data_IF_485442887651
#
_entry.id   IF_485442887651
#
_cell.length_a   1.000
_cell.length_b   1.000
_cell.length_c   1.000
_cell.angle_alpha   90.00
_cell.angle_beta   90.00
_cell.angle_gamma   90.00
#
_symmetry.space_group_name_H-M   'P 1'
#
loop_
_entity.id
_entity.type
_entity.pdbx_description
1 polymer ?
#
# COMPACT_ATOMS: atom_id res chain seq x y z
N UNK A 1 1.49 -2.52 24.60
CA UNK A 1 1.46 -1.18 23.97
C UNK A 1 -0.06 -0.62 24.20
N UNK A 2 -0.50 0.03 24.63
CA UNK A 2 -2.37 0.63 24.68
C UNK A 2 -2.63 0.30 22.96
N UNK A 3 -3.74 -0.38 22.77
CA UNK A 3 -3.99 -0.32 21.38
C UNK A 3 -5.43 1.16 20.99
N UNK A 4 -4.89 1.59 20.05
CA UNK A 4 -5.44 2.89 19.23
C UNK A 4 -6.87 2.31 19.29
N UNK A 5 -7.83 2.94 19.92
CA UNK A 5 -9.10 3.49 19.07
C UNK A 5 -9.42 3.43 17.88
N UNK A 6 -10.47 2.86 17.46
CA UNK A 6 -10.84 2.83 16.00
C UNK A 6 -10.79 3.78 14.73
N UNK A 7 -11.42 5.00 15.89
CA UNK A 7 -11.17 6.52 15.33
C UNK A 7 -10.06 6.94 15.39
N UNK A 8 -8.81 6.99 16.20
CA UNK A 8 -7.49 7.11 15.95
C UNK A 8 -7.33 5.93 14.61
N UNK A 9 -7.41 5.04 14.51
CA UNK A 9 -6.88 4.44 13.73
C UNK A 9 -7.28 4.66 12.69
N UNK A 10 -8.69 5.24 11.86
CA UNK A 10 -9.18 5.67 10.80
C UNK A 10 -8.66 7.12 10.54
N UNK A 11 -8.39 7.69 11.57
CA UNK A 11 -7.82 9.05 11.70
C UNK A 11 -6.24 8.85 11.01
N UNK A 12 -5.58 8.21 11.68
CA UNK A 12 -4.12 7.70 11.55
C UNK A 12 -3.98 7.02 10.10
N UNK A 13 -4.93 6.43 8.90
CA UNK A 13 -5.15 6.38 7.63
C UNK A 13 -5.67 7.42 6.68
N UNK A 14 -5.96 8.31 7.27
CA UNK A 14 -6.39 9.52 6.73
C UNK A 14 -8.11 9.23 6.40
N UNK A 15 -8.99 8.72 7.06
CA UNK A 15 -9.98 8.25 6.99
C UNK A 15 -11.30 9.42 8.39
N UNK A 16 -12.56 9.33 7.96
CA UNK A 16 -13.30 10.03 8.66
C UNK A 16 -13.48 9.30 9.64
N UNK A 17 -13.33 9.50 11.31
CA UNK A 17 -13.59 9.17 12.50
C UNK A 17 -15.12 8.84 12.55
N UNK A 18 -16.11 9.51 12.12
CA UNK A 18 -17.42 9.45 12.26
C UNK A 18 -18.12 8.81 11.58
N UNK A 19 -17.70 8.20 10.49
CA UNK A 19 -18.18 7.02 10.12
C UNK A 19 -18.99 5.99 11.25
N UNK A 20 -20.03 5.62 11.23
CA UNK A 20 -21.10 4.66 11.19
C UNK A 20 -20.44 3.18 10.68
N UNK A 21 -19.45 2.19 11.30
CA UNK A 21 -19.24 1.16 10.78
C UNK A 21 -19.83 -0.18 11.27
N UNK A 22 -20.15 -1.00 10.50
CA UNK A 22 -21.24 -2.36 10.93
C UNK A 22 -20.32 -3.13 10.59
N UNK A 23 -20.72 -4.53 11.47
CA UNK A 23 -19.94 -5.98 11.58
C UNK A 23 -20.46 -6.60 10.30
N UNK A 24 -19.65 -7.17 9.61
CA UNK A 24 -19.40 -8.20 8.67
C UNK A 24 -19.17 -10.00 9.11
N UNK A 25 -20.50 -10.49 8.70
CA UNK A 25 -20.49 -11.85 9.37
C UNK A 25 -20.25 -12.76 8.25
N UNK A 26 -19.75 -13.50 7.89
CA UNK A 26 -19.81 -14.77 7.06
C UNK A 26 -20.03 -15.70 7.25
N UNK A 27 -21.19 -16.68 6.64
CA UNK A 27 -21.94 -17.75 7.87
C UNK A 27 -21.22 -19.15 6.98
N UNK A 28 -21.21 -19.92 7.78
CA UNK A 28 -20.61 -21.09 7.53
C UNK A 28 -20.39 -22.11 6.41
N UNK A 29 -20.45 -21.84 5.48
CA UNK A 29 -19.91 -22.65 4.44
C UNK A 29 -20.12 -21.82 3.23
N UNK A 30 -20.63 -20.19 3.50
CA UNK A 30 -20.59 -19.34 2.14
C UNK A 30 -19.46 -18.71 1.78
N UNK A 31 -19.70 -18.31 0.48
CA UNK A 31 -18.70 -17.59 -0.17
C UNK A 31 -19.58 -16.10 -0.03
N UNK A 32 -18.55 -15.34 0.46
CA UNK A 32 -19.07 -13.56 0.04
C UNK A 32 -18.11 -12.57 -0.62
N UNK A 33 -18.19 -12.34 -1.96
CA UNK A 33 -17.52 -11.22 -2.40
C UNK A 33 -17.44 -9.69 -1.91
N UNK A 34 -16.78 -9.25 -1.81
CA UNK A 34 -16.58 -7.61 -1.47
C UNK A 34 -15.75 -7.23 -2.74
N UNK A 35 -16.72 -6.35 -3.57
CA UNK A 35 -16.63 -5.97 -4.96
C UNK A 35 -16.95 -4.75 -5.21
N UNK A 36 -15.75 -3.73 -5.44
CA UNK A 36 -15.95 -2.53 -5.47
C UNK A 36 -17.16 -1.96 -6.34
N UNK A 37 -16.90 -2.88 -7.87
CA UNK A 37 -17.70 -2.86 -8.79
C UNK A 37 -19.37 -3.09 -8.17
N UNK A 38 -19.58 -3.78 -7.09
CA UNK A 38 -20.93 -4.41 -6.60
C UNK A 38 -21.44 -3.43 -5.64
N UNK A 39 -23.02 -2.64 -5.80
CA UNK A 39 -23.65 -2.02 -5.28
C UNK A 39 -23.54 -2.47 -3.92
N UNK A 40 -23.70 -4.03 -3.73
CA UNK A 40 -24.42 -4.40 -2.26
C UNK A 40 -23.61 -3.94 -1.22
N UNK A 41 -22.22 -3.71 -1.24
CA UNK A 41 -21.51 -3.03 -0.34
C UNK A 41 -20.53 -1.69 -0.46
N UNK A 42 -21.27 -0.55 -1.25
CA UNK A 42 -20.52 0.38 -1.87
C UNK A 42 -20.76 1.23 -0.50
N UNK A 43 -22.06 1.12 0.68
CA UNK A 43 -21.78 2.04 1.51
C UNK A 43 -20.60 1.89 2.61
N UNK A 44 -20.05 0.73 2.73
CA UNK A 44 -19.00 0.30 3.52
C UNK A 44 -17.62 0.40 2.59
N UNK A 45 -17.86 1.03 1.42
CA UNK A 45 -16.46 1.40 0.18
C UNK A 45 -16.18 2.64 0.53
N UNK A 46 -14.94 3.00 0.43
CA UNK A 46 -14.52 4.27 0.65
C UNK A 46 -12.86 4.12 -0.57
N UNK A 47 -12.95 5.57 -1.26
CA UNK A 47 -11.88 6.11 -1.58
C UNK A 47 -10.96 6.92 -1.16
N UNK A 48 -9.89 6.25 -0.69
CA UNK A 48 -8.84 6.63 -0.09
C UNK A 48 -8.20 7.76 -1.32
N UNK A 49 -8.09 8.78 -1.00
CA UNK A 49 -7.05 9.33 -2.33
C UNK A 49 -5.56 9.61 -1.30
N UNK A 50 -5.08 9.23 -2.04
CA UNK A 50 -3.47 9.18 -1.97
C UNK A 50 -2.90 10.35 -2.59
N UNK A 51 -2.05 11.08 -1.86
CA UNK A 51 -1.81 12.35 -2.36
C UNK A 51 -0.24 12.74 -2.35
N UNK A 52 0.75 11.78 -1.87
CA UNK A 52 1.71 11.95 -1.89
C UNK A 52 2.55 10.24 -1.40
N UNK A 53 3.80 10.10 -1.80
CA UNK A 53 4.30 8.73 -2.12
C UNK A 53 4.37 8.28 -0.44
N UNK A 54 4.71 9.14 0.35
CA UNK A 54 5.08 9.13 1.78
C UNK A 54 3.39 8.27 2.05
N UNK A 55 2.13 9.21 1.85
CA UNK A 55 1.21 8.47 2.20
C UNK A 55 0.48 6.96 1.52
N UNK A 56 1.09 6.92 0.50
CA UNK A 56 1.12 5.82 -0.23
C UNK A 56 1.91 4.54 0.67
N UNK A 57 3.26 4.86 1.37
CA UNK A 57 3.69 4.21 2.10
C UNK A 57 3.41 3.76 3.39
N UNK A 58 2.58 4.95 3.96
CA UNK A 58 2.04 4.76 5.34
C UNK A 58 1.18 3.52 5.23
N UNK A 59 0.14 3.55 3.99
CA UNK A 59 -1.21 3.25 3.72
C UNK A 59 -0.70 1.28 3.27
N UNK A 60 0.27 1.53 2.65
CA UNK A 60 0.32 0.26 1.50
C UNK A 60 1.70 -0.23 1.93
N UNK A 61 2.95 0.18 2.42
CA UNK A 61 4.07 0.09 2.62
C UNK A 61 4.28 -0.96 3.51
N UNK A 62 5.37 -1.30 4.13
CA UNK A 62 6.66 -2.10 5.21
C UNK A 62 7.41 -1.00 5.59
N UNK A 63 7.05 -0.84 6.94
CA UNK A 63 7.50 0.32 7.77
C UNK A 63 8.98 -0.05 7.53
N UNK A 64 10.03 1.71 7.76
CA UNK A 64 11.38 1.22 6.98
C UNK A 64 12.19 0.92 8.51
N UNK A 65 11.81 0.39 9.30
CA UNK A 65 12.40 0.25 10.84
C UNK A 65 12.14 -1.25 10.18
N UNK A 66 11.20 -2.12 9.57
CA UNK A 66 11.22 -4.02 9.73
C UNK A 66 11.90 -4.04 7.91
N UNK A 67 12.47 -2.99 7.42
CA UNK A 67 13.81 -3.42 6.35
C UNK A 67 15.18 -3.03 6.82
N UNK A 68 15.63 -4.16 6.77
CA UNK A 68 16.81 -4.58 7.55
C UNK A 68 17.87 -3.48 7.34
N UNK A 69 18.54 -2.69 8.50
CA UNK A 69 19.39 -1.72 7.68
C UNK A 69 20.41 -2.40 7.26
N UNK A 70 20.63 -2.57 5.71
CA UNK A 70 21.87 -2.34 4.85
C UNK A 70 22.63 -0.97 5.19
N UNK A 71 23.93 -1.17 6.12
CA UNK A 71 24.64 -0.14 6.33
C UNK A 71 24.87 0.72 4.95
N UNK A 72 24.66 1.95 4.66
CA UNK A 72 25.08 2.61 3.70
C UNK A 72 26.53 2.67 3.60
N UNK A 73 26.70 1.93 2.16
CA UNK A 73 27.89 1.47 2.10
C UNK A 73 28.82 2.78 1.41
N UNK A 74 29.77 3.64 2.61
CA UNK A 74 30.45 4.63 2.42
C UNK A 74 31.42 4.29 0.97
N UNK A 75 30.93 4.81 0.17
CA UNK A 75 31.89 4.42 -1.07
C UNK A 75 32.65 5.49 -0.87
N UNK A 76 34.25 5.12 -0.60
CA UNK A 76 34.91 6.50 -1.04
C UNK A 76 35.23 6.85 -2.97
N UNK A 77 35.67 8.17 -3.24
CA UNK A 77 35.39 8.65 -4.64
C UNK A 77 36.52 7.83 -4.88
N UNK A 78 36.22 6.77 -6.03
CA UNK A 78 37.49 6.42 -6.73
C UNK A 78 37.30 6.69 -8.29
N UNK A 79 38.27 7.67 -8.79
CA UNK A 79 38.48 8.20 -10.38
C UNK A 79 39.43 6.95 -11.09
N UNK A 80 39.53 7.19 -12.05
CA UNK A 80 39.64 6.23 -13.24
C UNK A 80 39.26 4.78 -13.94
N UNK A 81 38.51 4.87 -14.86
CA UNK A 81 38.80 4.59 -16.29
C UNK A 81 38.74 3.56 -16.91
N UNK A 82 38.69 3.09 -17.99
CA UNK A 82 37.45 2.42 -18.46
C UNK A 82 37.92 0.87 -18.94
N UNK A 83 37.35 -0.22 -19.09
CA UNK A 83 36.40 -1.28 -19.86
C UNK A 83 35.82 -2.34 -19.72
N UNK A 84 35.81 -3.07 -20.60
CA UNK A 84 33.85 -3.76 -20.91
C UNK A 84 33.92 -5.07 -20.13
N UNK A 85 32.62 -5.38 -19.77
CA UNK A 85 32.34 -6.75 -19.85
C UNK A 85 31.42 -7.19 -18.50
N UNK A 86 30.43 -7.58 -18.73
CA UNK A 86 29.61 -8.78 -17.82
C UNK A 86 28.90 -8.58 -16.59
N UNK A 87 28.52 -7.52 -16.19
CA UNK A 87 27.10 -7.65 -14.93
C UNK A 87 26.69 -6.16 -15.07
N UNK A 88 25.54 -6.28 -14.67
CA UNK A 88 24.93 -4.88 -14.91
C UNK A 88 24.46 -4.47 -13.31
N UNK A 89 25.35 -4.01 -12.97
CA UNK A 89 25.46 -3.27 -11.50
C UNK A 89 24.68 -2.08 -11.79
N UNK A 90 23.58 -2.09 -11.25
CA UNK A 90 22.77 -0.87 -11.09
C UNK A 90 22.67 0.07 -10.27
N UNK A 91 24.04 0.38 -10.32
CA UNK A 91 24.24 1.88 -9.29
C UNK A 91 24.22 2.79 -10.38
N UNK A 92 23.51 2.62 -10.91
CA UNK A 92 23.07 4.17 -11.63
C UNK A 92 22.39 4.73 -10.78
N UNK A 93 23.18 6.26 -9.86
CA UNK A 93 22.75 7.19 -9.66
C UNK A 93 21.07 7.44 -10.61
N UNK A 94 20.15 7.82 -10.47
CA UNK A 94 18.86 7.89 -11.02
C UNK A 94 19.00 9.18 -10.98
N UNK A 95 19.25 9.95 -12.25
CA UNK A 95 19.75 11.83 -12.11
C UNK A 95 18.02 12.04 -11.96
N UNK A 96 18.34 13.52 -11.55
CA UNK A 96 17.43 14.42 -10.79
C UNK A 96 16.41 13.88 -12.11
N UNK A 97 15.33 14.26 -11.83
CA UNK A 97 14.12 13.90 -13.03
C UNK A 97 13.51 15.15 -12.67
N UNK A 98 14.33 16.29 -13.22
CA UNK A 98 13.32 18.09 -13.32
C UNK A 98 12.28 17.81 -14.30
N UNK A 99 11.27 17.59 -13.52
CA UNK A 99 10.07 17.22 -14.46
C UNK A 99 9.27 18.90 -15.28
N UNK A 100 9.46 19.26 -16.24
CA UNK A 100 8.89 19.88 -17.11
C UNK A 100 7.48 19.49 -17.79
N UNK A 101 6.43 20.15 -17.42
CA UNK A 101 5.08 19.77 -17.76
C UNK A 101 4.60 18.85 -18.82
N UNK A 102 5.36 18.80 -19.40
CA UNK A 102 5.31 17.75 -20.66
C UNK A 102 5.93 16.46 -20.36
N UNK A 103 6.36 15.99 -19.45
CA UNK A 103 7.16 14.98 -19.16
C UNK A 103 5.99 13.90 -18.85
N UNK A 104 4.70 14.11 -18.24
CA UNK A 104 4.21 12.93 -18.10
C UNK A 104 2.92 12.51 -18.98
N UNK A 105 3.47 13.06 -20.17
CA UNK A 105 3.12 11.61 -21.14
C UNK A 105 4.25 10.64 -21.95
N UNK A 106 5.48 11.09 -21.68
CA UNK A 106 6.75 9.83 -21.96
C UNK A 106 6.17 8.73 -21.03
N UNK A 107 6.10 7.68 -21.99
CA UNK A 107 6.64 5.80 -21.29
C UNK A 107 7.17 5.49 -20.50
N UNK A 108 8.65 6.47 -21.03
CA UNK A 108 10.08 6.06 -20.23
C UNK A 108 9.87 6.57 -18.80
N UNK A 109 9.50 8.16 -18.96
CA UNK A 109 9.52 8.42 -17.99
C UNK A 109 8.72 8.37 -16.66
N UNK A 110 7.32 7.76 -17.10
CA UNK A 110 6.03 7.07 -16.00
C UNK A 110 6.29 5.45 -15.53
N UNK A 111 7.44 5.09 -16.57
CA UNK A 111 7.56 3.62 -16.02
C UNK A 111 8.86 4.10 -14.89
N UNK A 112 9.46 5.16 -14.92
CA UNK A 112 10.72 5.32 -14.25
C UNK A 112 10.14 5.70 -12.91
N UNK A 113 9.21 6.82 -12.96
CA UNK A 113 8.20 7.19 -11.97
C UNK A 113 7.64 6.30 -11.22
N UNK A 114 7.12 5.19 -11.54
CA UNK A 114 6.51 3.68 -11.36
C UNK A 114 7.64 2.87 -10.67
N UNK A 115 8.40 2.73 -11.12
CA UNK A 115 10.05 2.33 -10.58
C UNK A 115 10.20 2.26 -9.36
N UNK A 116 10.69 3.94 -9.15
CA UNK A 116 10.96 4.63 -7.98
C UNK A 116 9.96 4.53 -6.65
N UNK A 117 8.71 4.93 -7.45
CA UNK A 117 7.23 4.47 -6.36
C UNK A 117 7.49 3.38 -5.35
N UNK A 118 7.54 2.46 -6.46
CA UNK A 118 7.66 1.04 -6.13
C UNK A 118 8.55 0.56 -5.11
N UNK A 119 9.84 0.87 -5.49
CA UNK A 119 11.29 1.23 -4.42
C UNK A 119 10.95 1.91 -3.12
N UNK A 120 10.31 3.02 -3.42
CA UNK A 120 10.68 3.79 -2.17
C UNK A 120 9.14 3.20 -1.19
N UNK A 121 7.97 2.85 -2.00
CA UNK A 121 6.55 1.97 -0.64
C UNK A 121 7.22 0.39 -0.49
N UNK A 122 7.90 -0.29 -1.13
CA UNK A 122 7.55 -1.66 -0.48
C UNK A 122 9.17 -2.10 -0.17
N UNK A 123 10.57 -1.38 -0.33
CA UNK A 123 11.45 -0.97 0.22
C UNK A 123 11.81 -0.02 1.03
N UNK A 124 13.46 0.00 1.20
CA UNK A 124 13.99 1.29 2.24
C UNK A 124 14.25 2.16 1.21
N UNK A 125 13.25 3.50 1.86
CA UNK A 125 12.42 4.56 1.54
C UNK A 125 13.50 5.95 1.36
N UNK A 126 15.10 5.16 2.32
CA UNK A 126 16.08 6.30 2.47
C UNK A 126 17.10 6.06 1.64
N UNK A 127 16.41 5.34 0.43
CA UNK A 127 17.71 5.63 -0.77
C UNK A 127 17.54 6.33 -1.77
N UNK A 128 16.25 6.79 -1.58
CA UNK A 128 15.51 7.76 -2.20
C UNK A 128 16.36 9.60 -2.26
N UNK A 129 16.32 9.90 -3.43
CA UNK A 129 16.57 11.61 -2.52
C UNK A 129 15.56 12.13 -3.07
N UNK A 130 15.09 13.73 -2.13
CA UNK A 130 13.71 14.53 -1.90
C UNK A 130 13.74 14.43 -3.20
N UNK A 131 14.60 15.13 -4.15
CA UNK A 131 13.84 15.52 -5.64
C UNK A 131 13.55 14.50 -6.18
N UNK A 132 13.35 13.48 -6.10
CA UNK A 132 12.86 12.11 -6.58
C UNK A 132 11.43 12.18 -5.98
N UNK A 133 11.58 12.12 -4.74
CA UNK A 133 10.01 12.13 -4.11
C UNK A 133 9.18 13.16 -4.26
N UNK A 134 10.10 14.86 -4.80
CA UNK A 134 8.88 15.51 -5.09
C UNK A 134 8.29 15.06 -6.29
N UNK A 135 8.96 15.17 -7.75
CA UNK A 135 8.61 14.58 -8.67
C UNK A 135 7.67 13.13 -8.42
N UNK A 136 7.98 12.08 -7.80
CA UNK A 136 6.84 11.70 -7.12
C UNK A 136 5.29 11.87 -7.22
N UNK A 137 5.35 12.72 -5.90
CA UNK A 137 4.57 13.11 -5.39
C UNK A 137 3.60 14.05 -6.32
N UNK A 138 4.66 15.14 -7.21
CA UNK A 138 3.65 15.36 -8.43
C UNK A 138 3.03 14.82 -9.49
N UNK A 139 3.57 13.73 -9.91
CA UNK A 139 3.16 12.92 -10.58
C UNK A 139 1.61 11.58 -9.53
N UNK A 140 2.12 11.70 -8.74
CA UNK A 140 0.60 11.61 -8.00
C UNK A 140 -0.79 11.77 -7.96
N UNK A 141 -0.02 13.27 -7.72
CA UNK A 141 -1.24 14.35 -7.26
C UNK A 141 -2.20 14.75 -8.91
N UNK A 142 -1.00 14.56 -9.69
CA UNK A 142 -1.85 14.92 -11.10
C UNK A 142 -2.40 13.50 -11.85
N UNK A 143 -2.24 12.28 -11.46
CA UNK A 143 -2.81 11.02 -11.68
C UNK A 143 -3.95 11.01 -10.60
N UNK A 144 -4.28 11.53 -9.61
CA UNK A 144 -5.14 11.45 -8.52
C UNK A 144 -5.35 10.08 -8.25
N UNK A 145 -4.59 9.52 -7.66
CA UNK A 145 -4.60 7.68 -7.43
C UNK A 145 -5.48 7.81 -5.92
N UNK A 146 -6.52 6.79 -5.94
CA UNK A 146 -7.41 6.60 -5.40
C UNK A 146 -7.70 4.78 -4.45
N UNK A 147 -7.18 4.35 -3.54
CA UNK A 147 -7.52 3.53 -3.36
C UNK A 147 -8.72 2.84 -2.69
N UNK A 148 -9.77 2.01 -3.21
CA UNK A 148 -10.98 1.05 -2.72
C UNK A 148 -10.56 1.02 -1.44
N UNK A 149 -10.84 1.20 -0.22
CA UNK A 149 -11.26 0.34 0.63
C UNK A 149 -12.69 -0.02 1.67
N UNK A 150 -12.31 -1.12 1.78
CA UNK A 150 -13.69 -1.65 2.16
C UNK A 150 -13.78 -1.06 4.17
N UNK A 151 -14.54 -0.73 4.71
CA UNK A 151 -14.54 -0.63 5.68
C UNK A 151 -15.46 -1.08 6.63
N UNK A 152 -15.43 -2.16 7.83
CA UNK A 152 -16.42 -2.69 9.13
C UNK A 152 -15.84 -2.65 10.11
N UNK A 153 -16.74 -2.61 11.07
CA UNK A 153 -16.01 -2.33 12.30
C UNK A 153 -15.59 -3.70 13.18
N UNK A 154 -16.33 -4.61 13.13
CA UNK A 154 -15.84 -6.21 13.28
C UNK A 154 -15.73 -7.48 12.33
N UNK A 155 -15.16 -8.20 11.51
CA UNK A 155 -15.09 -9.00 10.45
C UNK A 155 -15.59 -10.41 11.41
N UNK A 156 -16.33 -11.34 11.03
CA UNK A 156 -16.19 -12.50 11.45
C UNK A 156 -16.76 -13.88 10.40
N UNK A 157 -15.46 -15.01 10.28
CA UNK A 157 -15.48 -15.48 9.02
C UNK A 157 -15.65 -17.29 9.54
N UNK A 158 -16.53 -17.30 9.60
CA UNK A 158 -17.03 -18.80 10.09
C UNK A 158 -16.57 -19.96 9.51
N UNK A 159 -16.76 -21.27 9.90
CA UNK A 159 -16.58 -22.58 9.99
C UNK A 159 -16.53 -22.90 8.08
N UNK A 160 -15.46 -23.01 7.46
CA UNK A 160 -15.92 -23.40 5.78
C UNK A 160 -16.28 -22.01 5.03
N UNK A 161 -16.64 -21.14 5.18
CA UNK A 161 -16.93 -19.70 4.94
C UNK A 161 -15.33 -19.27 3.79
N UNK A 162 -15.52 -18.18 3.15
CA UNK A 162 -14.63 -17.54 2.21
C UNK A 162 -15.10 -16.48 1.78
N UNK A 163 -14.18 -15.25 2.65
CA UNK A 163 -14.30 -13.72 2.33
C UNK A 163 -13.13 -13.28 1.08
N UNK A 164 -13.86 -13.56 0.19
CA UNK A 164 -13.16 -12.80 -0.99
C UNK A 164 -13.38 -11.42 -1.17
N UNK A 165 -12.08 -10.40 -1.30
CA UNK A 165 -11.95 -8.96 -1.54
C UNK A 165 -11.27 -8.46 -2.97
N UNK A 166 -11.89 -7.94 -3.38
CA UNK A 166 -12.02 -7.53 -4.65
C UNK A 166 -11.43 -6.32 -4.53
N UNK A 167 -10.62 -5.84 -3.58
CA UNK A 167 -9.99 -4.73 -3.29
C UNK A 167 -8.32 -5.06 -2.23
N UNK A 168 -7.70 -3.46 -2.92
CA UNK A 168 -6.14 -3.84 -2.37
C UNK A 168 -5.90 -2.89 -0.90
N UNK A 169 -7.54 -3.24 -0.05
CA UNK A 169 -7.27 -2.67 1.08
C UNK A 169 -8.72 -3.01 2.06
N UNK A 170 -8.21 -3.58 3.09
CA UNK A 170 -9.34 -3.90 4.14
C UNK A 170 -9.06 -3.19 5.51
N UNK A 171 -10.53 -2.86 5.80
CA UNK A 171 -9.96 -2.21 7.55
C UNK A 171 -11.36 -2.85 8.40
N UNK A 172 -10.62 -3.34 9.36
CA UNK A 172 -11.39 -3.74 10.45
C UNK A 172 -10.86 -3.37 11.95
N UNK A 173 -11.54 -3.47 12.71
CA UNK A 173 -11.12 -3.30 14.21
C UNK A 173 -10.80 -4.69 14.37
N UNK A 174 -11.60 -5.57 14.75
CA UNK A 174 -11.24 -6.67 14.57
C UNK A 174 -11.26 -8.09 13.78
N UNK A 175 -10.35 -8.99 13.22
CA UNK A 175 -10.91 -10.14 12.49
C UNK A 175 -10.77 -11.25 13.10
N UNK A 176 -11.82 -12.19 12.90
CA UNK A 176 -11.49 -13.60 13.49
C UNK A 176 -12.29 -14.34 12.64
N UNK A 177 -11.62 -15.19 11.95
CA UNK A 177 -11.47 -16.78 11.26
C UNK A 177 -11.88 -18.35 12.00
N UNK A 178 -12.53 -18.10 11.71
CA UNK A 178 -12.84 -19.78 12.79
C UNK A 178 -12.15 -20.92 11.80
N UNK A 179 -11.67 -22.09 12.36
CA UNK A 179 -11.38 -23.44 11.93
C UNK A 179 -11.92 -23.54 10.53
N UNK A 180 -11.03 -23.44 9.35
CA UNK A 180 -11.33 -23.50 7.97
C UNK A 180 -11.88 -22.44 7.07
N UNK A 181 -12.34 -21.84 8.01
CA UNK A 181 -12.63 -20.71 7.41
C UNK A 181 -11.49 -19.64 6.65
N UNK A 182 -11.54 -18.66 5.29
CA UNK A 182 -10.52 -17.93 4.50
C UNK A 182 -10.80 -16.42 4.58
N UNK A 183 -9.93 -15.80 4.52
CA UNK A 183 -10.04 -14.60 3.33
C UNK A 183 -8.80 -14.38 2.61
N UNK A 184 -9.35 -13.74 1.23
CA UNK A 184 -8.49 -14.22 -0.31
C UNK A 184 -8.91 -12.68 -0.48
N UNK A 185 -7.39 -12.22 -0.83
CA UNK A 185 -7.37 -11.10 -1.49
C UNK A 185 -7.24 -11.69 -3.16
N UNK A 186 -8.16 -11.01 -3.70
CA UNK A 186 -8.15 -11.33 -5.07
C UNK A 186 -7.52 -10.17 -6.00
N UNK A 187 -7.15 -8.96 -5.30
CA UNK A 187 -6.59 -7.77 -6.03
C UNK A 187 -4.75 -8.04 -5.78
N UNK A 188 -4.91 -7.81 -7.28
CA UNK A 188 -3.12 -7.46 -7.82
C UNK A 188 -2.00 -8.07 -6.97
N UNK A 189 -0.73 -7.52 -6.70
CA UNK A 189 0.67 -7.88 -6.03
C UNK A 189 0.21 -7.75 -4.43
N UNK A 190 -0.22 -6.77 -3.88
CA UNK A 190 -0.32 -6.24 -2.70
C UNK A 190 -1.28 -5.51 -2.43
N UNK A 191 -1.89 -6.30 -0.84
CA UNK A 191 -3.05 -5.84 -0.18
C UNK A 191 -2.81 -5.86 1.05
N UNK A 192 -3.49 -4.90 1.97
CA UNK A 192 -3.37 -4.31 3.03
C UNK A 192 -4.60 -4.58 4.32
N UNK A 193 -4.34 -5.09 5.31
CA UNK A 193 -5.09 -4.90 5.87
C UNK A 193 -5.10 -4.31 7.77
N UNK A 194 -5.78 -3.29 7.62
CA UNK A 194 -5.71 -2.35 8.93
C UNK A 194 -6.46 -3.22 10.15
N UNK A 195 -5.94 -3.83 10.63
CA UNK A 195 -6.42 -4.54 11.80
C UNK A 195 -6.10 -4.19 13.16
N UNK A 196 -6.93 -3.90 14.13
CA UNK A 196 -6.01 -4.39 15.72
C UNK A 196 -5.58 -5.39 16.23
N UNK A 197 -6.60 -6.58 15.72
CA UNK A 197 -6.04 -7.89 16.08
C UNK A 197 -6.44 -8.57 15.15
N UNK A 198 -5.85 -9.88 14.76
CA UNK A 198 -6.24 -10.72 13.59
C UNK A 198 -6.09 -12.23 14.44
N UNK A 199 -7.24 -13.10 14.96
CA UNK A 199 -7.26 -14.08 15.36
C UNK A 199 -7.88 -15.03 14.38
N UNK A 200 -7.23 -16.29 14.51
CA UNK A 200 -7.56 -17.49 14.21
C UNK A 200 -7.83 -18.46 15.06
N UNK A 201 -9.11 -19.37 15.26
CA UNK A 201 -9.79 -19.75 16.15
C UNK A 201 -9.80 -21.53 15.72
#
# INVERSE_FOLDING_TARGET
MPQLTVEERLKSIGLDPARNLEDLTVDGGETLDLDPRNDRFKEHLTMLPLDSIRHIKQVMGVPDDAVEKIDPVVREPIFDNPLPDAGVRLSRRIPPLVLAEDAFRDVSNVRRLYDISAKYVFGDSRNIDDRQIEAVDKWIKAIKIRLPIFLFRDIYVARGATLNVNSNALFANHITVENTGRIKFKSGSHSTVFAASFKGL
#
